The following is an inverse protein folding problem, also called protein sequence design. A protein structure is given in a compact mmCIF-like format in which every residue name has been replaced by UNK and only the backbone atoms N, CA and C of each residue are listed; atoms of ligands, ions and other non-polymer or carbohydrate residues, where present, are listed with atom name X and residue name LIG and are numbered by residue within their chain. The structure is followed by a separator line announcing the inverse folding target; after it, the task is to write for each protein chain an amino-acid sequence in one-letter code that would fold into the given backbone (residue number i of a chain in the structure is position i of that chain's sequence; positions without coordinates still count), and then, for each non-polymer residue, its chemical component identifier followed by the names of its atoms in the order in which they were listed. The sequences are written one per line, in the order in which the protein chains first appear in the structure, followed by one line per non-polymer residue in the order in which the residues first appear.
data_IF_124107322628
#
_entry.id   IF_124107322628
#
_cell.length_a   1.000
_cell.length_b   1.000
_cell.length_c   1.000
_cell.angle_alpha   90.00
_cell.angle_beta   90.00
_cell.angle_gamma   90.00
#
_symmetry.space_group_name_H-M   'P 1'
#
loop_
_entity.id
_entity.type
_entity.pdbx_description
1 polymer ?
#
# COMPACT_ATOMS: atom_id res chain seq x y z
N UNK A 1 14.26 44.18 -8.52
CA UNK A 1 14.94 43.19 -7.07
C UNK A 1 14.15 42.39 -6.66
N UNK A 2 12.59 42.59 -6.56
CA UNK A 2 11.87 42.01 -6.58
C UNK A 2 11.67 40.88 -7.51
N UNK A 3 11.12 41.39 -8.62
CA UNK A 3 11.10 40.60 -9.92
C UNK A 3 12.47 39.59 -10.40
N UNK A 4 13.42 39.51 -9.92
CA UNK A 4 14.53 39.15 -10.73
C UNK A 4 14.52 37.93 -8.90
N UNK A 5 14.41 38.33 -8.18
CA UNK A 5 14.25 37.20 -6.77
C UNK A 5 12.79 36.12 -6.95
N UNK A 6 12.18 36.71 -7.64
CA UNK A 6 10.78 35.71 -8.05
C UNK A 6 11.33 34.49 -8.84
N UNK A 7 11.85 35.39 -9.90
CA UNK A 7 12.69 34.49 -11.28
C UNK A 7 13.83 33.64 -10.75
N UNK A 8 14.67 34.03 -10.02
CA UNK A 8 15.66 32.65 -9.47
C UNK A 8 14.96 31.79 -8.76
N UNK A 9 14.21 32.31 -7.53
CA UNK A 9 13.42 31.76 -6.79
C UNK A 9 12.33 30.42 -7.89
N UNK A 10 11.69 30.50 -9.02
CA UNK A 10 10.86 29.59 -9.75
C UNK A 10 11.85 29.10 -10.56
N UNK A 11 13.15 29.52 -10.76
CA UNK A 11 14.01 28.40 -11.85
C UNK A 11 14.83 27.86 -10.61
N UNK A 12 14.91 28.15 -9.42
CA UNK A 12 15.66 27.14 -8.78
C UNK A 12 14.55 25.68 -7.85
N UNK A 13 13.62 25.71 -7.81
CA UNK A 13 12.55 25.10 -7.88
C UNK A 13 12.17 23.86 -9.00
N UNK A 14 12.63 24.45 -10.51
CA UNK A 14 12.39 23.48 -11.36
C UNK A 14 13.22 22.79 -11.51
N UNK A 15 14.94 23.25 -10.99
CA UNK A 15 15.49 22.38 -10.85
C UNK A 15 15.47 21.08 -9.90
N UNK A 16 14.74 21.62 -8.87
CA UNK A 16 14.57 20.19 -7.55
C UNK A 16 13.56 19.59 -8.44
N UNK A 17 12.86 19.26 -9.30
CA UNK A 17 11.72 18.69 -9.98
C UNK A 17 13.17 17.47 -10.56
N UNK A 18 13.43 16.38 -9.68
CA UNK A 18 14.09 15.29 -9.87
C UNK A 18 13.04 14.63 -10.58
N UNK A 19 13.51 14.52 -12.08
CA UNK A 19 12.43 13.73 -12.99
C UNK A 19 12.91 12.25 -12.64
N UNK A 20 11.55 11.51 -12.23
CA UNK A 20 11.76 9.92 -11.64
C UNK A 20 12.39 8.63 -13.06
N UNK A 21 13.92 8.82 -12.47
CA UNK A 21 14.35 7.92 -13.26
C UNK A 21 14.20 6.75 -13.49
N UNK A 22 13.90 5.93 -15.19
CA UNK A 22 13.32 4.94 -15.11
C UNK A 22 14.10 3.78 -14.30
N UNK A 23 13.41 2.81 -13.90
CA UNK A 23 13.52 1.68 -13.07
C UNK A 23 14.69 1.30 -13.92
N UNK A 24 15.83 0.61 -13.40
CA UNK A 24 17.02 0.06 -14.03
C UNK A 24 16.67 -1.29 -13.72
N UNK A 25 16.64 -2.17 -14.37
CA UNK A 25 16.20 -3.73 -13.78
C UNK A 25 17.65 -4.70 -13.94
N UNK A 26 18.40 -5.59 -13.14
CA UNK A 26 19.35 -6.01 -13.07
C UNK A 26 19.12 -7.34 -13.54
N UNK A 27 20.35 -7.61 -13.80
CA UNK A 27 19.64 -8.92 -15.05
C UNK A 27 19.37 -10.10 -14.82
N UNK A 28 19.15 -10.06 -13.38
CA UNK A 28 18.43 -10.96 -12.16
C UNK A 28 16.85 -10.94 -12.52
N UNK A 29 16.53 -9.65 -12.34
CA UNK A 29 15.32 -8.94 -12.20
C UNK A 29 14.82 -9.24 -13.98
N UNK A 30 15.34 -9.22 -14.36
CA UNK A 30 15.14 -9.30 -15.84
C UNK A 30 14.61 -11.03 -16.58
N UNK A 31 15.71 -11.58 -15.50
CA UNK A 31 15.65 -12.95 -16.11
C UNK A 31 14.21 -13.92 -15.13
N UNK A 32 13.83 -12.95 -13.79
CA UNK A 32 12.68 -13.34 -13.19
C UNK A 32 11.82 -13.16 -13.79
N UNK A 33 11.34 -12.21 -14.34
CA UNK A 33 10.30 -11.30 -14.94
C UNK A 33 9.53 -12.32 -16.75
N UNK A 34 10.89 -12.75 -16.91
CA UNK A 34 10.92 -13.87 -18.47
C UNK A 34 10.50 -15.11 -17.98
N UNK A 35 11.12 -15.37 -16.68
CA UNK A 35 10.30 -16.85 -16.46
C UNK A 35 9.03 -16.56 -15.90
N UNK A 36 8.28 -15.61 -15.44
CA UNK A 36 7.15 -14.82 -15.13
C UNK A 36 6.17 -15.04 -16.19
N UNK A 37 6.90 -14.67 -17.78
CA UNK A 37 5.79 -15.12 -18.82
C UNK A 37 5.18 -16.02 -19.04
N UNK A 38 5.82 -17.33 -18.20
CA UNK A 38 5.73 -18.65 -18.76
C UNK A 38 4.64 -19.50 -17.61
N UNK A 39 4.13 -18.69 -16.92
CA UNK A 39 3.31 -18.96 -15.45
C UNK A 39 2.05 -17.89 -15.68
N UNK A 40 0.81 -18.73 -16.01
CA UNK A 40 -0.40 -18.12 -16.11
C UNK A 40 -1.55 -18.29 -14.52
N UNK A 41 -0.66 -18.42 -13.80
CA UNK A 41 -1.29 -18.48 -12.07
C UNK A 41 -1.18 -17.18 -11.82
N UNK A 42 -2.59 -16.85 -10.96
CA UNK A 42 -2.82 -15.64 -10.35
C UNK A 42 -3.68 -15.97 -8.92
N UNK A 43 -2.90 -15.39 -7.96
CA UNK A 43 -3.45 -15.99 -6.81
C UNK A 43 -3.66 -14.40 -5.96
N UNK A 44 -5.15 -14.19 -5.26
CA UNK A 44 -5.24 -12.95 -4.53
C UNK A 44 -5.60 -13.44 -3.11
N UNK A 45 -5.25 -12.93 -2.31
CA UNK A 45 -4.99 -13.17 -0.93
C UNK A 45 -6.23 -12.11 0.03
N UNK A 46 -6.92 -12.61 0.10
CA UNK A 46 -7.77 -11.49 1.13
C UNK A 46 -8.02 -11.35 2.57
N UNK A 47 -7.85 -10.32 3.06
CA UNK A 47 -7.85 -10.03 4.69
C UNK A 47 -8.44 -8.79 4.80
N UNK A 48 -9.02 -8.85 6.02
CA UNK A 48 -9.99 -6.98 6.77
C UNK A 48 -9.21 -6.28 6.91
N UNK A 49 -8.18 -6.33 7.71
CA UNK A 49 -6.71 -4.91 7.46
C UNK A 49 -5.45 -5.33 7.45
N UNK A 50 -4.86 -4.09 6.85
CA UNK A 50 -3.31 -4.22 7.11
C UNK A 50 -2.84 -5.28 7.67
N UNK A 51 -1.53 -5.63 7.62
CA UNK A 51 -1.06 -6.67 8.82
C UNK A 51 -1.67 -8.07 8.96
N UNK A 52 -2.85 -8.35 8.23
CA UNK A 52 -3.54 -10.09 8.58
C UNK A 52 -2.50 -11.21 7.23
N UNK A 53 -2.26 -10.66 6.49
CA UNK A 53 -1.60 -10.30 5.17
C UNK A 53 -0.60 -12.17 6.48
N UNK A 54 -0.43 -13.50 5.06
CA UNK A 54 1.04 -14.07 5.73
C UNK A 54 1.71 -13.21 4.70
N UNK A 55 2.90 -12.43 5.29
CA UNK A 55 3.60 -12.30 3.82
C UNK A 55 4.96 -13.48 3.32
N UNK A 56 5.18 -14.52 4.42
CA UNK A 56 6.08 -15.41 3.86
C UNK A 56 4.90 -16.21 2.58
N UNK A 57 3.93 -16.44 2.39
CA UNK A 57 3.17 -16.86 1.79
C UNK A 57 3.06 -16.03 0.36
N UNK A 58 2.82 -14.69 0.49
CA UNK A 58 3.04 -14.02 -0.66
C UNK A 58 4.08 -13.78 -1.04
N UNK A 59 5.09 -13.91 -0.48
CA UNK A 59 6.92 -13.86 -1.14
C UNK A 59 7.13 -15.16 -1.67
N UNK A 60 6.47 -16.75 -1.49
CA UNK A 60 6.65 -17.53 -1.61
C UNK A 60 5.65 -17.86 -3.15
N UNK A 61 4.75 -17.58 -2.96
CA UNK A 61 3.71 -17.25 -4.51
C UNK A 61 4.25 -16.13 -5.32
N UNK A 62 5.11 -15.23 -5.27
CA UNK A 62 5.51 -14.47 -6.12
C UNK A 62 6.66 -14.32 -6.25
N UNK A 63 8.07 -14.92 -5.80
CA UNK A 63 9.02 -15.32 -6.41
C UNK A 63 9.24 -16.84 -6.13
N UNK A 64 8.83 -17.40 -5.91
CA UNK A 64 9.29 -19.12 -5.91
C UNK A 64 8.47 -19.59 -7.27
N UNK A 65 6.45 -19.39 -6.87
CA UNK A 65 6.13 -20.30 -7.54
C UNK A 65 5.30 -19.21 -8.37
N UNK A 66 6.42 -17.56 -8.82
CA UNK A 66 5.92 -16.98 -9.95
C UNK A 66 4.59 -16.38 -10.31
N UNK A 67 3.53 -17.05 -9.56
CA UNK A 67 1.82 -16.34 -9.65
C UNK A 67 1.95 -14.64 -9.44
N UNK A 68 0.92 -14.31 -10.26
CA UNK A 68 0.80 -13.28 -9.85
C UNK A 68 -0.22 -13.36 -8.64
N UNK A 69 0.55 -12.26 -7.60
CA UNK A 69 0.14 -12.35 -6.34
C UNK A 69 -0.35 -10.84 -5.88
N UNK A 70 -1.45 -10.85 -5.56
CA UNK A 70 -2.09 -10.20 -5.00
C UNK A 70 -2.49 -10.13 -3.38
N UNK A 71 -2.51 -8.75 -2.78
CA UNK A 71 -3.00 -8.64 -1.45
C UNK A 71 -4.47 -7.95 -1.36
N UNK A 72 -5.64 -8.45 -1.37
CA UNK A 72 -6.51 -7.48 -1.33
C UNK A 72 -6.72 -6.74 0.20
N UNK A 73 -6.28 -6.19 0.99
CA UNK A 73 -6.87 -5.56 2.73
C UNK A 73 -8.06 -4.89 1.99
N UNK A 74 -9.37 -5.15 3.10
CA UNK A 74 -10.54 -4.76 2.88
C UNK A 74 -10.86 -3.59 3.38
N UNK A 75 -9.79 -3.24 4.36
CA UNK A 75 -10.05 -1.82 5.30
C UNK A 75 -8.36 -0.91 4.62
N UNK A 76 -8.58 -0.22 5.42
CA UNK A 76 -7.12 0.66 5.51
C UNK A 76 -6.26 0.71 7.34
N UNK A 77 -7.06 -0.05 8.30
CA UNK A 77 -7.01 -0.11 9.14
C UNK A 77 -6.82 1.04 10.21
N UNK A 78 -7.68 1.78 9.60
CA UNK A 78 -8.32 3.37 9.69
C UNK A 78 -8.85 3.43 10.93
N UNK A 79 -9.50 2.57 11.39
CA UNK A 79 -10.22 1.77 12.65
C UNK A 79 -9.48 1.74 14.02
N UNK A 80 -8.42 0.93 13.95
CA UNK A 80 -6.94 0.40 14.53
C UNK A 80 -6.83 1.81 15.38
N UNK A 81 -5.89 0.58 16.22
CA UNK A 81 -4.49 1.61 17.31
C UNK A 81 -3.37 1.87 17.06
N UNK A 82 -2.89 3.38 17.05
CA UNK A 82 -1.13 3.34 17.01
C UNK A 82 -0.59 3.14 18.08
N UNK A 83 0.31 2.34 18.09
CA UNK A 83 1.02 2.14 19.68
C UNK A 83 1.94 2.79 19.73
N UNK A 84 2.45 3.24 18.34
CA UNK A 84 3.48 4.26 17.99
C UNK A 84 3.80 5.88 18.19
N UNK A 85 2.43 6.41 17.86
CA UNK A 85 2.04 7.48 17.57
C UNK A 85 0.81 7.79 18.12
N UNK A 86 0.25 9.54 18.10
CA UNK A 86 -0.96 9.77 18.05
C UNK A 86 -1.90 9.66 16.80
N UNK A 87 -1.54 9.28 15.81
CA UNK A 87 -2.20 9.36 14.48
C UNK A 87 -3.42 8.55 14.46
N UNK A 88 -4.86 8.64 14.19
CA UNK A 88 -5.81 8.17 13.87
C UNK A 88 -6.66 8.08 13.23
N UNK A 89 -7.42 7.46 12.77
CA UNK A 89 -8.50 7.75 12.42
C UNK A 89 -7.65 7.53 10.45
N UNK A 90 -8.24 8.23 9.87
CA UNK A 90 -7.64 8.82 8.52
C UNK A 90 -6.19 8.75 8.43
N UNK A 91 -5.14 9.25 9.20
CA UNK A 91 -4.21 9.56 9.47
C UNK A 91 -3.38 8.23 9.32
N UNK A 92 -3.66 7.15 10.08
CA UNK A 92 -3.38 5.94 10.81
C UNK A 92 -3.55 5.14 9.08
N UNK A 93 -4.63 5.29 8.89
CA UNK A 93 -5.39 4.49 7.66
C UNK A 93 -4.00 4.87 6.58
N UNK A 94 -3.56 6.26 6.22
CA UNK A 94 -2.51 6.24 5.45
C UNK A 94 -1.23 6.02 5.30
N UNK A 95 -0.75 6.11 6.69
CA UNK A 95 0.41 5.20 7.43
C UNK A 95 0.47 3.86 7.10
N UNK A 96 -0.54 3.07 7.45
CA UNK A 96 -0.75 1.75 7.00
C UNK A 96 -0.77 1.67 5.72
N UNK A 97 -1.16 2.32 4.80
CA UNK A 97 -1.12 2.59 3.48
C UNK A 97 0.10 2.34 3.02
N UNK A 98 0.87 3.00 2.94
CA UNK A 98 2.25 3.40 3.29
C UNK A 98 3.09 2.11 3.20
N UNK A 99 2.90 1.66 4.62
CA UNK A 99 3.44 0.27 5.29
C UNK A 99 2.92 -1.17 4.31
N UNK A 100 1.64 -1.10 4.19
CA UNK A 100 1.63 -2.08 2.78
C UNK A 100 2.07 -2.14 1.71
N UNK A 101 2.40 -0.89 1.05
CA UNK A 101 3.22 -0.73 -0.31
C UNK A 101 4.54 -1.00 0.09
N UNK A 102 4.71 -0.67 0.79
CA UNK A 102 6.65 -0.67 1.32
C UNK A 102 6.68 -2.39 1.21
N UNK A 103 5.63 -2.63 2.11
CA UNK A 103 5.78 -5.08 2.07
C UNK A 103 5.69 -5.55 1.23
N UNK A 104 5.23 -4.44 -0.04
CA UNK A 104 4.80 -5.42 -1.36
C UNK A 104 5.99 -4.82 -2.47
N UNK A 105 6.60 -4.12 -1.96
CA UNK A 105 8.11 -3.98 -2.66
C UNK A 105 9.42 -5.24 -2.66
N UNK A 106 9.16 -5.24 -1.55
CA UNK A 106 9.83 -6.70 -0.82
C UNK A 106 9.20 -8.29 -0.93
N UNK A 107 8.27 -8.19 -0.79
CA UNK A 107 7.34 -9.46 -1.01
C UNK A 107 7.18 -10.05 -2.47
N UNK A 108 7.43 -8.67 -3.55
CA UNK A 108 6.77 -9.04 -5.09
C UNK A 108 5.51 -9.03 -5.54
N UNK A 109 4.41 -9.12 -4.24
CA UNK A 109 2.76 -8.68 -4.35
C UNK A 109 2.71 -7.35 -5.02
N UNK A 110 1.24 -7.50 -5.49
CA UNK A 110 1.02 -6.18 -5.48
C UNK A 110 -0.26 -6.17 -4.39
N UNK A 111 -0.40 -4.60 -4.40
CA UNK A 111 -1.39 -4.69 -3.39
C UNK A 111 -2.73 -3.41 -3.57
N UNK A 112 -3.89 -4.14 -3.29
CA UNK A 112 -5.47 -3.73 -3.34
C UNK A 112 -5.90 -3.30 -1.86
N UNK A 113 -6.60 -2.43 -2.04
CA UNK A 113 -8.06 -1.84 -0.99
C UNK A 113 -9.30 -1.83 -1.47
N UNK A 114 -9.67 -2.53 -1.13
CA UNK A 114 -11.28 -1.91 -0.90
C UNK A 114 -11.37 -0.15 -0.89
N UNK A 115 -12.64 -0.16 -0.58
CA UNK A 115 -13.43 0.88 0.04
C UNK A 115 -14.72 0.78 1.38
N UNK A 116 -14.03 -0.34 2.08
CA UNK A 116 -14.89 -0.91 3.07
C UNK A 116 -14.10 0.37 3.89
N UNK A 117 -14.88 0.70 4.85
CA UNK A 117 -14.32 1.34 6.40
C UNK A 117 -14.24 0.56 7.20
N UNK A 118 -13.13 0.61 8.47
CA UNK A 118 -12.85 0.23 9.21
C UNK A 118 -13.12 0.79 11.02
N UNK A 119 -14.42 -0.01 11.04
CA UNK A 119 -14.97 0.06 12.37
C UNK A 119 -14.61 0.35 13.46
N UNK A 120 -13.03 -0.63 13.56
CA UNK A 120 -12.12 -0.93 14.53
C UNK A 120 -12.87 -1.68 15.88
N UNK A 121 -12.08 -1.79 16.71
CA UNK A 121 -12.93 -3.09 17.53
C UNK A 121 -13.92 -2.57 18.60
N UNK A 122 -15.03 -3.33 18.40
CA UNK A 122 -16.46 -3.57 18.86
C UNK A 122 -16.50 -4.70 20.00
N UNK A 123 -16.97 -4.58 20.87
CA UNK A 123 -17.60 -5.18 22.19
C UNK A 123 -18.61 -6.26 22.14
N UNK A 124 -19.44 -5.94 21.21
CA UNK A 124 -20.69 -6.54 20.88
C UNK A 124 -20.82 -6.02 18.75
N UNK A 125 -21.61 -7.14 18.41
CA UNK A 125 -22.07 -7.53 17.17
C UNK A 125 -22.76 -6.27 16.43
N UNK A 126 -23.46 -5.95 17.52
CA UNK A 126 -24.29 -4.71 17.23
C UNK A 126 -23.65 -2.82 17.29
N UNK A 127 -22.50 -2.93 17.88
CA UNK A 127 -21.82 -1.82 17.41
C UNK A 127 -21.46 -1.16 16.45
N UNK A 128 -20.77 -2.56 15.34
CA UNK A 128 -20.70 -1.53 14.30
C UNK A 128 -21.71 -1.20 13.10
N UNK A 129 -23.22 -1.77 13.51
CA UNK A 129 -24.53 -1.22 12.68
C UNK A 129 -25.06 -0.11 13.44
N UNK A 130 -25.12 0.68 14.00
CA UNK A 130 -25.35 1.91 14.90
C UNK A 130 -25.39 2.55 13.85
N UNK A 131 -26.45 3.51 13.48
CA UNK A 131 -26.23 4.67 13.02
C UNK A 131 -25.43 5.60 13.01
N UNK A 132 -24.47 5.77 11.93
CA UNK A 132 -23.85 6.64 12.42
C UNK A 132 -22.00 6.14 12.46
N UNK A 133 -21.47 4.63 12.55
CA UNK A 133 -20.71 4.08 13.01
C UNK A 133 -20.07 3.59 11.19
N UNK A 134 -21.13 3.36 10.32
CA UNK A 134 -21.00 2.59 9.35
C UNK A 134 -20.54 3.56 7.94
N UNK A 135 -21.28 4.64 8.15
CA UNK A 135 -21.22 5.85 6.91
C UNK A 135 -20.50 6.85 7.00
N UNK A 136 -19.29 7.14 7.41
CA UNK A 136 -18.61 8.48 6.98
C UNK A 136 -17.81 8.14 5.43
N UNK A 137 -18.58 8.46 4.59
CA UNK A 137 -18.16 8.77 2.88
C UNK A 137 -17.39 9.93 3.06
#
# INVERSE_FOLDING_TARGET
MRKILVLLFTILQSLLVIAQTPKTYTSSEILLQLKKLNVLGSVLYIAAHPDDENTRLLSYLASEKLYRTGYLSLTRGDGGQNLIGDEQGIDLGLIRTQELLAARRIDGAEQFFSRAYDFGFCKTSQEPFKPGTMIKF
#
